data_IF_247119295712
#
_entry.id   IF_247119295712
#
_cell.length_a   1.000
_cell.length_b   1.000
_cell.length_c   1.000
_cell.angle_alpha   90.00
_cell.angle_beta   90.00
_cell.angle_gamma   90.00
#
_symmetry.space_group_name_H-M   'P 1'
#
loop_
_entity.id
_entity.type
_entity.pdbx_description
1 polymer ?
#
# COMPACT_ATOMS: atom_id res chain seq x y z
N UNK A 1 2.24 -8.53 -1.62
CA UNK A 1 3.09 -8.86 -1.99
C UNK A 1 4.68 -8.01 -1.38
N UNK A 2 5.57 -9.13 -1.03
CA UNK A 2 6.66 -8.39 -0.45
C UNK A 2 8.27 -8.14 -1.62
N UNK A 3 9.25 -7.76 -1.94
CA UNK A 3 10.48 -8.11 -2.65
C UNK A 3 11.19 -9.38 -1.83
N UNK A 4 11.68 -9.30 -0.77
CA UNK A 4 12.78 -10.06 -0.21
C UNK A 4 11.92 -10.66 1.26
N UNK A 5 11.97 -11.49 1.85
CA UNK A 5 11.96 -11.90 3.43
C UNK A 5 12.93 -11.84 4.32
N UNK A 6 13.32 -11.40 5.68
CA UNK A 6 14.57 -11.90 6.24
C UNK A 6 14.25 -12.20 7.59
N UNK A 7 15.23 -12.17 8.24
CA UNK A 7 15.04 -12.59 9.89
C UNK A 7 15.02 -10.89 10.48
N UNK A 8 14.47 -11.20 11.40
CA UNK A 8 14.23 -10.18 11.94
C UNK A 8 15.26 -8.97 12.70
N UNK A 9 16.38 -10.16 12.95
CA UNK A 9 17.61 -9.74 13.96
C UNK A 9 18.49 -9.28 12.89
N UNK A 10 18.41 -9.60 11.14
CA UNK A 10 19.29 -9.65 10.09
C UNK A 10 18.71 -8.21 9.26
N UNK A 11 17.33 -7.87 9.43
CA UNK A 11 16.54 -7.12 8.50
C UNK A 11 17.56 -5.85 8.26
N UNK A 12 17.75 -5.15 9.11
CA UNK A 12 18.08 -3.78 9.58
C UNK A 12 19.40 -4.11 8.41
N UNK A 13 20.11 -4.55 8.70
CA UNK A 13 21.86 -5.03 8.32
C UNK A 13 21.58 -5.15 7.02
N UNK A 14 20.83 -6.16 5.98
CA UNK A 14 20.50 -6.75 4.86
C UNK A 14 19.72 -5.15 4.04
N UNK A 15 18.81 -4.83 4.76
CA UNK A 15 18.26 -3.59 4.05
C UNK A 15 19.22 -2.48 4.24
N UNK A 16 19.86 -1.89 5.03
CA UNK A 16 20.82 -1.07 4.85
C UNK A 16 21.80 -1.22 3.67
N UNK A 17 22.61 -2.30 3.51
CA UNK A 17 23.53 -3.07 2.41
C UNK A 17 23.01 -2.86 1.18
N UNK A 18 21.60 -3.23 0.66
CA UNK A 18 20.84 -3.02 -0.27
C UNK A 18 20.86 -1.37 -0.32
N UNK A 19 20.12 -0.36 0.07
CA UNK A 19 20.64 0.60 0.07
C UNK A 19 21.81 1.36 -0.39
N UNK A 20 22.62 1.01 0.50
CA UNK A 20 24.50 1.90 -0.09
C UNK A 20 24.63 1.18 -1.59
N UNK A 21 24.22 -0.14 -1.47
CA UNK A 21 24.73 -0.61 -3.01
C UNK A 21 23.85 -0.12 -4.01
N UNK A 22 22.80 0.49 -3.81
CA UNK A 22 21.96 1.61 -4.55
C UNK A 22 22.21 3.45 -4.57
N UNK A 23 23.42 3.49 -3.66
CA UNK A 23 23.38 4.53 -3.60
C UNK A 23 24.88 4.86 -4.04
N UNK A 24 25.34 3.86 -4.47
CA UNK A 24 26.64 3.70 -5.13
C UNK A 24 26.52 4.19 -6.60
N UNK A 25 25.17 3.64 -7.12
CA UNK A 25 24.94 3.48 -8.34
C UNK A 25 24.35 5.13 -9.22
N UNK A 26 24.54 5.69 -9.97
CA UNK A 26 24.01 6.48 -11.16
C UNK A 26 23.13 7.23 -10.61
N UNK A 27 22.66 8.20 -10.02
CA UNK A 27 21.27 8.29 -9.91
C UNK A 27 20.35 8.79 -10.87
N UNK A 28 20.62 9.47 -11.61
CA UNK A 28 19.88 9.77 -13.13
C UNK A 28 19.96 8.45 -13.32
N UNK A 29 20.54 7.64 -13.83
CA UNK A 29 19.75 5.86 -14.37
C UNK A 29 19.24 5.54 -13.91
N UNK A 30 19.11 5.46 -12.51
CA UNK A 30 18.58 4.87 -11.58
C UNK A 30 16.45 5.45 -11.24
N UNK A 31 16.67 6.66 -11.48
CA UNK A 31 15.55 7.45 -11.32
C UNK A 31 14.55 7.28 -12.74
N UNK A 32 15.58 7.39 -14.01
CA UNK A 32 15.07 7.24 -15.31
C UNK A 32 14.67 6.19 -15.07
N UNK A 33 15.11 4.72 -15.38
CA UNK A 33 14.74 2.76 -14.79
C UNK A 33 13.48 3.28 -14.16
N UNK A 34 13.86 3.50 -13.34
CA UNK A 34 12.39 3.06 -11.93
C UNK A 34 11.09 4.22 -12.42
N UNK A 35 11.22 5.41 -13.12
CA UNK A 35 10.39 6.29 -13.96
C UNK A 35 9.72 4.90 -15.02
N UNK A 36 10.32 4.62 -15.74
CA UNK A 36 10.30 4.39 -17.21
C UNK A 36 9.39 2.36 -17.00
N UNK A 37 9.44 1.73 -15.86
CA UNK A 37 9.43 0.82 -15.35
C UNK A 37 7.34 1.36 -14.54
N UNK A 38 7.30 2.65 -14.18
CA UNK A 38 5.95 3.00 -13.28
C UNK A 38 5.10 3.44 -14.85
N UNK A 39 5.89 3.96 -15.72
CA UNK A 39 5.22 4.28 -16.44
C UNK A 39 3.72 4.23 -17.31
N UNK A 40 3.96 2.52 -17.29
CA UNK A 40 3.05 1.82 -17.79
C UNK A 40 1.34 1.40 -16.75
N UNK A 41 1.70 1.62 -15.57
CA UNK A 41 0.38 1.68 -14.53
C UNK A 41 0.19 3.17 -14.13
N UNK A 42 0.97 4.13 -14.27
CA UNK A 42 0.92 5.81 -13.81
C UNK A 42 -0.84 6.19 -14.28
N UNK A 43 -0.52 6.06 -15.68
CA UNK A 43 -1.41 6.87 -16.32
C UNK A 43 -3.46 5.81 -15.91
N UNK A 44 -2.93 4.24 -15.54
CA UNK A 44 -4.37 3.91 -15.04
C UNK A 44 -4.48 4.28 -13.44
N UNK A 45 -3.58 3.98 -12.99
CA UNK A 45 -4.00 4.63 -11.45
C UNK A 45 -3.99 6.19 -11.07
N UNK A 46 -4.10 6.87 -12.26
CA UNK A 46 -4.29 8.63 -12.35
C UNK A 46 -5.73 8.66 -12.73
N UNK A 47 -6.27 7.36 -13.01
CA UNK A 47 -7.93 7.56 -13.22
C UNK A 47 -8.44 6.88 -12.66
N UNK A 48 -8.37 5.42 -11.98
CA UNK A 48 -8.34 5.02 -11.11
C UNK A 48 -8.63 5.70 -9.34
N UNK A 49 -7.28 6.44 -9.13
CA UNK A 49 -7.34 6.38 -7.84
C UNK A 49 -8.26 7.51 -7.28
N UNK A 50 -8.93 8.87 -8.10
CA UNK A 50 -10.08 9.76 -7.80
C UNK A 50 -11.53 8.81 -7.96
N UNK A 51 -11.38 8.21 -8.72
CA UNK A 51 -12.87 6.76 -8.30
C UNK A 51 -12.80 6.16 -7.17
N UNK A 52 -11.84 5.65 -6.59
CA UNK A 52 -11.95 4.56 -5.82
C UNK A 52 -12.35 5.60 -4.25
N UNK A 53 -10.79 7.01 -4.30
CA UNK A 53 -11.62 7.84 -2.98
C UNK A 53 -12.89 7.85 -2.99
N UNK A 54 -13.51 8.30 -3.97
CA UNK A 54 -15.40 9.00 -4.16
C UNK A 54 -16.00 7.77 -3.49
N UNK A 55 -15.75 6.30 -3.78
CA UNK A 55 -16.72 5.24 -3.47
C UNK A 55 -15.74 4.65 -1.91
N UNK A 56 -14.89 4.71 -1.61
CA UNK A 56 -14.38 4.75 -0.30
C UNK A 56 -14.67 5.50 0.49
N UNK A 57 -14.34 7.16 0.66
CA UNK A 57 -15.47 8.16 1.75
C UNK A 57 -17.27 7.87 1.73
N UNK A 58 -17.50 7.42 0.47
CA UNK A 58 -18.98 6.92 0.82
C UNK A 58 -19.45 5.84 1.51
N UNK A 59 -17.95 4.73 1.60
CA UNK A 59 -18.54 3.32 2.06
C UNK A 59 -17.78 3.54 3.07
N UNK A 60 -16.93 4.48 3.66
CA UNK A 60 -16.74 4.68 5.07
C UNK A 60 -17.41 4.94 5.92
N UNK A 61 -18.50 6.18 5.97
CA UNK A 61 -19.40 7.06 6.53
C UNK A 61 -20.76 5.92 6.58
N UNK A 62 -20.51 4.51 6.21
CA UNK A 62 -21.88 4.14 5.90
C UNK A 62 -22.16 3.08 7.01
N UNK A 63 -23.40 3.00 7.36
CA UNK A 63 -23.94 1.87 8.63
C UNK A 63 -23.10 0.84 8.86
N UNK A 64 -22.40 -0.09 7.59
CA UNK A 64 -22.15 -1.49 7.48
C UNK A 64 -21.05 -0.80 8.23
N UNK A 65 -19.74 -0.06 7.61
CA UNK A 65 -18.39 0.42 8.27
C UNK A 65 -18.91 0.97 9.46
N UNK A 66 -19.92 1.55 10.33
CA UNK A 66 -19.97 1.58 11.70
C UNK A 66 -19.59 0.19 12.37
N UNK A 67 -20.46 0.04 12.11
CA UNK A 67 -20.77 -1.78 12.73
C UNK A 67 -19.81 -3.51 12.40
N UNK A 68 -18.77 -2.93 11.44
CA UNK A 68 -17.59 -3.60 11.06
C UNK A 68 -16.59 -2.29 12.02
N UNK A 69 -16.71 -1.28 11.91
CA UNK A 69 -15.55 -0.64 12.99
C UNK A 69 -16.42 -0.63 15.00
N UNK A 70 -17.21 -1.28 15.06
CA UNK A 70 -17.83 -1.29 16.70
C UNK A 70 -17.21 -2.59 16.58
N UNK A 71 -17.87 -3.95 16.15
CA UNK A 71 -17.18 -5.11 15.78
C UNK A 71 -15.95 -5.42 16.23
N UNK A 72 -15.00 -5.14 15.14
CA UNK A 72 -13.78 -4.71 15.80
C UNK A 72 -13.07 -4.37 17.04
N UNK A 73 -13.71 -3.21 17.92
CA UNK A 73 -13.71 -2.74 19.09
C UNK A 73 -13.95 -3.69 19.96
N UNK A 74 -15.34 -4.23 19.70
CA UNK A 74 -15.32 -4.84 21.02
C UNK A 74 -15.09 -6.65 20.69
N UNK A 75 -14.71 -6.93 19.63
CA UNK A 75 -13.87 -8.49 19.32
C UNK A 75 -15.15 -9.24 19.32
N UNK A 76 -15.61 -8.90 18.40
CA UNK A 76 -16.75 -9.88 17.98
C UNK A 76 -16.91 -9.50 16.51
N UNK A 77 -17.97 -10.84 15.58
CA UNK A 77 -18.33 -10.43 14.61
C UNK A 77 -19.01 -9.65 14.24
N UNK A 78 -18.93 -8.75 12.81
CA UNK A 78 -19.86 -8.08 12.78
C UNK A 78 -20.90 -8.59 11.97
N UNK A 79 -22.07 -8.18 11.99
CA UNK A 79 -23.38 -8.12 11.34
C UNK A 79 -24.01 -7.54 10.69
N UNK A 80 -23.79 -8.16 9.59
CA UNK A 80 -24.33 -7.57 7.94
C UNK A 80 -25.66 -7.36 7.77
N UNK A 81 -26.93 -8.27 8.51
CA UNK A 81 -27.83 -8.61 7.92
C UNK A 81 -29.26 -7.83 7.76
N UNK A 82 -28.81 -6.28 7.99
CA UNK A 82 -29.33 -5.66 7.71
C UNK A 82 -29.17 -4.35 6.87
N UNK A 83 -28.12 -4.61 6.27
CA UNK A 83 -27.80 -3.42 5.33
C UNK A 83 -27.34 -4.20 3.90
#
# INVERSE_FOLDING_TARGET
>A
MVNKVFLKEELIEKVTTIAEQLAEKPPIALISTKKLLKKYHKSILEKSIPNEDVEFVRRQVSPEAQEAFKAFFERRKPDFKKF
#
